data_IF_760881412847
#
_entry.id   IF_760881412847
#
_cell.length_a   1.000
_cell.length_b   1.000
_cell.length_c   1.000
_cell.angle_alpha   90.00
_cell.angle_beta   90.00
_cell.angle_gamma   90.00
#
_symmetry.space_group_name_H-M   'P 1'
#
loop_
_entity.id
_entity.type
_entity.pdbx_description
1 polymer ?
#
# COMPACT_ATOMS: atom_id res chain seq x y z
N UNK A 1 -14.51 -6.46 -62.35
CA UNK A 1 -15.18 -6.46 -60.97
C UNK A 1 -13.69 -6.21 -59.67
N UNK A 2 -13.80 -4.80 -59.25
CA UNK A 2 -12.92 -4.36 -58.77
C UNK A 2 -13.60 -4.36 -57.21
N UNK A 3 -12.91 -5.32 -56.25
CA UNK A 3 -13.15 -4.94 -54.82
C UNK A 3 -12.51 -3.98 -53.93
N UNK A 4 -12.91 -2.84 -53.67
CA UNK A 4 -13.01 -1.79 -52.18
C UNK A 4 -12.81 -2.79 -51.32
N UNK A 5 -11.93 -2.46 -50.43
CA UNK A 5 -11.69 -3.33 -49.43
C UNK A 5 -12.53 -1.97 -48.62
N UNK A 6 -13.22 -2.00 -47.69
CA UNK A 6 -13.55 -0.63 -46.71
C UNK A 6 -12.49 -0.22 -45.66
N UNK A 7 -11.96 0.66 -45.41
CA UNK A 7 -10.86 1.37 -44.66
C UNK A 7 -11.55 0.91 -43.05
N UNK A 8 -10.47 0.20 -42.61
CA UNK A 8 -11.36 0.27 -41.04
C UNK A 8 -11.88 1.40 -40.38
N UNK A 9 -13.09 1.57 -39.56
CA UNK A 9 -13.51 2.46 -38.73
C UNK A 9 -12.93 3.00 -37.61
N UNK A 10 -12.52 3.99 -37.19
CA UNK A 10 -12.07 4.19 -36.27
C UNK A 10 -12.43 4.20 -34.98
N UNK A 11 -11.64 3.77 -33.82
CA UNK A 11 -11.99 3.13 -32.82
C UNK A 11 -12.41 4.30 -31.67
N UNK A 12 -13.09 4.91 -30.84
CA UNK A 12 -13.33 6.29 -29.91
C UNK A 12 -12.30 6.02 -28.71
N UNK A 13 -10.89 6.85 -29.21
CA UNK A 13 -9.80 7.04 -28.36
C UNK A 13 -10.11 7.55 -26.96
N UNK A 14 -11.09 7.51 -26.07
CA UNK A 14 -11.22 8.40 -25.49
C UNK A 14 -10.91 7.75 -23.70
N UNK A 15 -11.21 6.64 -23.67
CA UNK A 15 -11.58 5.24 -22.64
C UNK A 15 -10.41 4.82 -22.49
N UNK A 16 -9.45 5.80 -23.15
CA UNK A 16 -7.81 4.70 -23.22
C UNK A 16 -7.09 5.76 -22.37
N UNK A 17 -7.66 6.75 -21.94
CA UNK A 17 -6.72 7.58 -20.89
C UNK A 17 -7.00 7.18 -19.85
N UNK A 18 -8.37 7.58 -18.92
CA UNK A 18 -8.72 7.11 -17.60
C UNK A 18 -8.28 5.59 -16.94
N UNK A 19 -8.73 4.50 -17.93
CA UNK A 19 -8.01 3.20 -17.48
C UNK A 19 -6.79 3.36 -17.39
N UNK A 20 -5.90 3.83 -18.17
CA UNK A 20 -4.37 4.04 -17.99
C UNK A 20 -4.03 4.79 -16.34
N UNK A 21 -4.64 5.80 -16.24
CA UNK A 21 -4.28 6.67 -14.93
C UNK A 21 -4.67 5.58 -13.88
N UNK A 22 -5.66 5.13 -13.91
CA UNK A 22 -6.30 4.01 -12.71
C UNK A 22 -4.89 2.51 -12.66
N UNK A 23 -5.02 2.61 -13.58
CA UNK A 23 -3.66 0.95 -13.85
C UNK A 23 -2.33 1.69 -13.40
N UNK A 24 -1.94 2.83 -13.71
CA UNK A 24 -0.60 3.39 -12.75
C UNK A 24 -1.21 3.36 -11.82
N UNK A 25 -1.81 4.01 -10.65
CA UNK A 25 -1.92 4.35 -9.62
C UNK A 25 -2.43 2.88 -8.99
N UNK A 26 -2.77 2.15 -9.44
CA UNK A 26 -3.19 0.82 -8.94
C UNK A 26 -1.49 0.38 -9.02
N UNK A 27 -0.73 -0.15 -9.91
CA UNK A 27 0.85 -0.27 -9.57
C UNK A 27 1.65 0.36 -8.88
N UNK A 28 1.35 1.95 -8.70
CA UNK A 28 1.66 2.67 -7.72
C UNK A 28 1.51 2.20 -6.17
N UNK A 29 0.48 1.81 -5.79
CA UNK A 29 -0.01 1.31 -4.98
C UNK A 29 0.36 -0.18 -4.43
N UNK A 30 0.66 -1.42 -5.46
CA UNK A 30 1.04 -2.30 -5.33
C UNK A 30 2.81 -2.30 -5.05
N UNK A 31 3.48 -1.79 -5.32
CA UNK A 31 4.91 -0.91 -4.95
C UNK A 31 5.17 -0.28 -3.70
N UNK A 32 4.40 0.33 -2.84
CA UNK A 32 4.20 0.74 -1.90
C UNK A 32 4.15 -0.21 -0.90
N UNK A 33 3.16 -1.53 -1.73
CA UNK A 33 2.90 -2.63 -0.34
C UNK A 33 4.06 -3.99 -0.28
N UNK A 34 4.22 -4.27 -1.69
CA UNK A 34 4.64 -5.49 -1.80
C UNK A 34 6.06 -5.44 -0.60
N UNK A 35 7.07 -4.36 -1.04
CA UNK A 35 8.72 -4.52 -0.08
C UNK A 35 8.25 -4.59 1.43
N UNK A 36 6.83 -4.46 1.66
CA UNK A 36 6.22 -4.23 3.04
C UNK A 36 5.44 -5.31 3.73
N UNK A 37 4.72 -6.56 2.88
CA UNK A 37 4.67 -7.36 2.79
C UNK A 37 5.05 -8.48 3.80
N UNK A 38 6.62 -8.54 4.62
CA UNK A 38 7.36 -9.20 5.37
C UNK A 38 6.72 -8.48 6.94
N UNK A 39 6.49 -7.37 6.66
CA UNK A 39 6.44 -6.89 8.19
C UNK A 39 4.66 -6.94 8.17
N UNK A 40 3.64 -6.80 7.43
CA UNK A 40 1.80 -7.44 7.20
C UNK A 40 2.10 -9.05 8.22
N UNK A 41 2.88 -10.01 6.95
CA UNK A 41 3.20 -11.34 7.83
C UNK A 41 3.37 -11.41 8.89
N UNK A 42 4.71 -10.55 9.77
CA UNK A 42 5.33 -11.15 11.03
C UNK A 42 4.11 -10.24 11.58
N UNK A 43 3.90 -9.18 11.64
CA UNK A 43 2.40 -9.04 12.64
C UNK A 43 1.22 -9.56 12.52
N UNK A 44 0.90 -10.02 11.37
CA UNK A 44 0.17 -11.52 11.26
C UNK A 44 0.17 -12.49 12.18
N UNK A 45 1.40 -13.08 12.13
CA UNK A 45 2.13 -14.07 13.59
C UNK A 45 2.09 -13.41 14.53
N UNK A 46 2.44 -12.75 14.99
CA UNK A 46 2.14 -12.09 15.92
C UNK A 46 1.25 -11.77 16.47
N UNK A 47 -0.23 -11.41 16.08
CA UNK A 47 -1.45 -11.69 16.42
C UNK A 47 -1.79 -13.08 16.53
N UNK A 48 -1.66 -14.03 15.27
CA UNK A 48 -2.26 -15.18 15.31
C UNK A 48 -1.75 -16.25 16.87
N UNK A 49 -0.29 -15.66 17.24
CA UNK A 49 0.57 -16.44 18.41
C UNK A 49 -0.24 -16.10 20.04
N UNK A 50 -0.20 -14.43 19.95
CA UNK A 50 -0.40 -14.14 21.22
C UNK A 50 -1.05 -13.53 22.11
N UNK A 51 -2.26 -13.29 20.71
CA UNK A 51 -3.51 -12.46 21.20
C UNK A 51 -4.26 -13.32 22.76
N UNK A 52 -5.14 -13.25 22.98
CA UNK A 52 -6.17 -13.99 23.87
C UNK A 52 -6.40 -15.17 23.34
N UNK A 53 -6.93 -15.07 21.53
CA UNK A 53 -7.12 -16.11 20.92
C UNK A 53 -6.30 -17.24 20.37
N UNK A 54 -5.55 -16.39 20.34
CA UNK A 54 -3.60 -17.24 19.62
C UNK A 54 -3.15 -18.33 20.21
N UNK A 55 -2.13 -19.09 19.74
CA UNK A 55 -2.10 -20.32 19.91
C UNK A 55 -1.52 -19.89 21.29
N UNK A 56 -0.62 -19.58 21.17
CA UNK A 56 -0.01 -19.23 22.58
C UNK A 56 -0.19 -17.75 23.08
N UNK A 57 -0.75 -17.48 24.13
CA UNK A 57 -1.54 -16.23 24.47
C UNK A 57 -0.51 -15.69 25.48
N UNK A 58 -0.13 -14.44 25.27
CA UNK A 58 0.58 -13.82 26.64
C UNK A 58 0.43 -12.40 26.03
N UNK A 59 -0.17 -12.00 27.73
CA UNK A 59 -0.80 -10.53 27.60
C UNK A 59 0.82 -9.45 27.72
N UNK A 60 2.17 -9.71 28.02
CA UNK A 60 2.99 -8.88 28.02
C UNK A 60 3.45 -8.57 26.35
N UNK A 61 2.93 -9.57 25.62
CA UNK A 61 3.72 -9.75 24.06
C UNK A 61 2.69 -8.82 23.29
N UNK A 62 1.12 -9.54 23.68
CA UNK A 62 -0.13 -8.97 23.17
C UNK A 62 0.10 -7.19 22.79
N UNK A 63 0.66 -6.68 23.96
CA UNK A 63 0.74 -5.39 24.01
C UNK A 63 1.33 -4.55 22.60
N UNK A 64 2.11 -5.80 22.11
CA UNK A 64 2.83 -4.98 20.87
C UNK A 64 2.10 -5.21 19.42
N UNK A 65 1.17 -5.54 20.09
CA UNK A 65 -0.07 -5.93 18.16
C UNK A 65 -0.39 -4.77 18.03
N UNK A 66 -1.05 -4.02 18.86
CA UNK A 66 -1.54 -2.75 18.68
C UNK A 66 -1.28 -1.57 18.28
N UNK A 67 0.05 -1.53 18.77
CA UNK A 67 1.07 -0.41 18.35
C UNK A 67 1.13 -0.90 16.78
N UNK A 68 1.81 -2.41 16.75
CA UNK A 68 1.78 -2.69 15.24
C UNK A 68 1.10 -2.39 14.51
N UNK A 69 -0.27 -1.98 14.46
CA UNK A 69 -1.55 -1.81 13.51
C UNK A 69 -1.45 -0.27 13.10
N UNK A 70 -1.20 0.62 14.59
CA UNK A 70 -2.10 1.64 14.17
C UNK A 70 -0.42 2.73 13.93
N UNK A 71 0.88 2.54 14.53
CA UNK A 71 1.81 2.65 14.11
C UNK A 71 3.11 2.48 13.05
N UNK A 72 3.46 0.81 13.63
CA UNK A 72 4.45 0.74 12.57
C UNK A 72 4.11 0.35 11.06
N UNK A 73 2.99 -0.24 10.95
CA UNK A 73 2.31 -0.77 9.82
C UNK A 73 2.24 0.68 8.72
N UNK A 74 1.16 1.49 9.61
CA UNK A 74 1.25 2.78 8.59
C UNK A 74 2.20 3.72 7.86
N UNK A 75 3.35 3.91 9.27
CA UNK A 75 4.28 4.38 8.88
C UNK A 75 5.58 3.86 7.63
N UNK A 76 5.51 2.43 7.87
CA UNK A 76 5.96 1.76 7.08
C UNK A 76 5.90 1.96 5.51
N UNK A 77 4.37 2.08 5.34
CA UNK A 77 3.63 1.94 4.06
C UNK A 77 3.89 3.46 3.51
N UNK A 78 4.05 4.42 5.07
CA UNK A 78 4.05 5.86 4.27
C UNK A 78 5.71 6.01 3.81
N UNK A 79 6.78 5.48 4.25
CA UNK A 79 7.98 5.59 4.10
C UNK A 79 8.26 4.85 2.96
N UNK A 80 7.62 3.96 2.22
CA UNK A 80 8.14 3.27 1.13
C UNK A 80 7.13 4.13 -0.16
N UNK A 81 6.13 5.00 0.14
CA UNK A 81 5.42 5.55 -0.82
C UNK A 81 6.15 6.82 -0.82
N UNK A 82 6.51 7.74 0.18
CA UNK A 82 7.45 8.89 0.14
C UNK A 82 8.71 8.49 -0.72
N UNK A 83 9.24 7.33 -0.19
CA UNK A 83 10.52 6.91 -0.91
C UNK A 83 10.27 7.10 -2.61
N UNK A 84 9.43 6.56 -2.81
CA UNK A 84 8.91 6.42 -4.54
C UNK A 84 9.05 7.55 -5.21
N UNK A 85 8.66 8.29 -4.46
CA UNK A 85 8.63 9.97 -4.56
C UNK A 85 9.52 11.01 -5.06
N UNK A 86 10.43 10.92 -3.82
CA UNK A 86 11.48 12.13 -3.42
C UNK A 86 12.87 10.99 -2.71
N UNK A 87 12.73 9.99 -3.07
CA UNK A 87 13.92 8.85 -2.45
C UNK A 87 14.07 9.10 -1.05
N UNK A 88 14.66 9.07 -0.40
CA UNK A 88 15.33 8.37 1.21
C UNK A 88 14.15 9.86 1.84
N UNK A 89 14.54 10.84 1.43
CA UNK A 89 13.67 12.91 1.65
C UNK A 89 12.42 12.16 2.23
N UNK A 90 11.72 11.79 0.77
CA UNK A 90 10.10 11.36 0.70
C UNK A 90 9.52 10.74 1.80
N UNK A 91 10.83 9.58 1.84
CA UNK A 91 10.11 8.66 2.64
C UNK A 91 10.25 8.90 4.12
N UNK A 92 11.40 9.93 4.75
CA UNK A 92 11.51 10.45 5.66
C UNK A 92 10.37 11.08 5.92
N UNK A 93 9.69 12.22 4.76
CA UNK A 93 8.90 13.24 5.21
C UNK A 93 7.41 12.52 5.23
N UNK A 94 7.16 11.06 4.63
CA UNK A 94 5.78 10.60 4.45
C UNK A 94 5.91 10.01 5.77
N UNK A 95 7.08 8.82 6.37
CA UNK A 95 7.05 8.59 7.62
C UNK A 95 6.45 9.50 8.83
N UNK A 96 6.99 10.42 8.75
CA UNK A 96 6.52 11.54 9.92
C UNK A 96 5.38 11.87 9.73
N UNK A 97 5.23 12.53 8.31
CA UNK A 97 3.77 13.02 8.18
C UNK A 97 2.19 12.09 8.65
N UNK A 98 2.58 10.67 8.64
CA UNK A 98 1.43 10.13 9.44
C UNK A 98 1.79 9.44 10.56
N UNK A 99 2.83 9.98 11.41
CA UNK A 99 3.35 10.13 12.94
C UNK A 99 2.34 11.15 13.36
N UNK A 100 2.26 12.49 12.80
CA UNK A 100 1.25 13.21 13.00
C UNK A 100 0.07 13.33 12.78
N UNK A 101 -0.32 12.61 11.39
CA UNK A 101 -2.27 12.11 11.65
C UNK A 101 -2.40 10.99 12.29
N UNK A 102 -1.38 10.48 13.32
CA UNK A 102 -1.86 9.38 14.28
C UNK A 102 -2.09 10.25 15.79
N UNK A 103 -1.14 10.94 15.43
CA UNK A 103 -1.40 11.82 17.24
C UNK A 103 -2.36 13.14 17.20
N UNK A 104 -3.20 13.69 15.35
CA UNK A 104 -3.96 14.19 15.69
C UNK A 104 -5.44 13.37 15.61
N UNK A 105 -5.40 12.18 15.94
CA UNK A 105 -6.60 11.74 16.22
C UNK A 105 -6.56 10.73 17.58
N UNK A 106 -5.29 10.87 18.31
CA UNK A 106 -5.43 10.74 20.07
C UNK A 106 -5.51 11.91 20.55
#
# INVERSE_FOLDING_TARGET
>A
MTTTTPAPAAAPSERVSARVHVQRFGTFLSNMIMPNIAAIIAWGLLTAFFIPVGWTPNEKIATVVEPGIYFVLPVLIAYTGGRMVYGVRGGVVGGFAVLGVIMATY
#
